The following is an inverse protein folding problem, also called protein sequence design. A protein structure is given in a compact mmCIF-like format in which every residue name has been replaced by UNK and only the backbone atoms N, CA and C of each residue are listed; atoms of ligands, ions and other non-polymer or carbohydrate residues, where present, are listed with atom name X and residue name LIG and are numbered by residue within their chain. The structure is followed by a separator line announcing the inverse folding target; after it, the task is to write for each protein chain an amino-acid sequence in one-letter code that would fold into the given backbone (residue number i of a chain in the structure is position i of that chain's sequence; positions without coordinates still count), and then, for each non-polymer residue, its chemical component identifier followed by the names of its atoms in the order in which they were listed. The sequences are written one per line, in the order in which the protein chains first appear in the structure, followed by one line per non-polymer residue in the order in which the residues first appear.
data_IF_175126840299
#
_entry.id   IF_175126840299
#
_cell.length_a   1.000
_cell.length_b   1.000
_cell.length_c   1.000
_cell.angle_alpha   90.00
_cell.angle_beta   90.00
_cell.angle_gamma   90.00
#
_symmetry.space_group_name_H-M   'P 1'
#
loop_
_entity.id
_entity.type
_entity.pdbx_description
1 polymer ?
#
# COMPACT_ATOMS: atom_id res chain seq x y z
N UNK A 1 -11.02 9.11 -0.62
CA UNK A 1 -10.76 8.87 1.13
C UNK A 1 -12.55 8.91 1.35
N UNK A 2 -13.38 8.39 1.11
CA UNK A 2 -14.47 7.75 1.98
C UNK A 2 -15.05 6.73 2.07
N UNK A 3 -13.78 6.05 1.97
CA UNK A 3 -14.03 4.60 2.23
C UNK A 3 -13.88 3.81 3.42
N UNK A 4 -12.93 4.04 4.18
CA UNK A 4 -12.41 3.48 5.35
C UNK A 4 -13.17 3.96 6.52
N UNK A 5 -14.08 5.29 6.25
CA UNK A 5 -14.94 5.44 7.90
C UNK A 5 -16.43 4.80 7.29
N UNK A 6 -16.76 3.87 6.48
CA UNK A 6 -18.47 3.77 6.27
C UNK A 6 -18.13 2.14 6.88
N UNK A 7 -17.07 1.57 6.88
CA UNK A 7 -17.31 0.02 7.69
C UNK A 7 -17.36 -0.08 9.20
N UNK A 8 -16.88 1.14 9.51
CA UNK A 8 -16.90 1.34 10.81
C UNK A 8 -18.57 1.50 11.35
N UNK A 9 -18.75 2.56 10.94
CA UNK A 9 -20.04 2.93 10.98
C UNK A 9 -21.29 2.02 10.76
N UNK A 10 -21.24 1.00 9.54
CA UNK A 10 -22.01 0.12 9.19
C UNK A 10 -21.88 -1.34 10.13
N UNK A 11 -20.89 -1.25 10.73
CA UNK A 11 -20.96 -2.25 11.78
C UNK A 11 -21.33 -2.37 12.92
N UNK A 12 -20.83 -0.71 13.50
CA UNK A 12 -21.78 -0.03 14.75
C UNK A 12 -23.27 -0.20 14.33
N UNK A 13 -23.84 0.71 13.29
CA UNK A 13 -25.55 0.54 13.13
C UNK A 13 -26.22 -0.64 12.63
N UNK A 14 -25.59 -1.94 12.46
CA UNK A 14 -25.92 -2.87 12.16
C UNK A 14 -26.03 -3.86 13.54
N UNK A 15 -25.18 -3.54 14.23
CA UNK A 15 -24.98 -4.15 15.63
C UNK A 15 -26.05 -3.33 16.46
N UNK A 16 -26.27 -2.34 16.35
CA UNK A 16 -27.01 -1.12 17.50
C UNK A 16 -28.64 -2.08 17.07
N UNK A 17 -28.77 -1.45 15.46
CA UNK A 17 -30.38 -1.86 14.96
C UNK A 17 -30.53 -3.75 15.40
N UNK A 18 -29.50 -4.63 15.41
CA UNK A 18 -29.84 -6.17 15.72
C UNK A 18 -30.68 -6.22 17.42
N UNK A 19 -29.62 -5.10 18.45
CA UNK A 19 -29.88 -5.47 19.84
C UNK A 19 -31.00 -4.33 19.91
N UNK A 20 -31.29 -3.40 19.39
CA UNK A 20 -32.49 -2.79 19.40
C UNK A 20 -34.21 -3.89 19.06
N UNK A 21 -33.67 -4.66 18.43
CA UNK A 21 -34.21 -5.51 17.80
C UNK A 21 -34.72 -6.85 18.66
N UNK A 22 -33.57 -7.21 19.71
CA UNK A 22 -33.93 -8.11 20.19
C UNK A 22 -34.45 -7.58 22.00
N UNK A 23 -34.28 -6.37 22.34
CA UNK A 23 -34.49 -5.77 23.18
C UNK A 23 -36.43 -5.73 23.14
N UNK A 24 -36.69 -5.71 22.02
CA UNK A 24 -38.38 -5.08 21.88
C UNK A 24 -38.95 -6.46 22.20
N UNK A 25 -38.43 -7.91 22.54
CA UNK A 25 -39.44 -8.85 22.14
C UNK A 25 -39.06 -9.50 23.74
N UNK A 26 -38.75 -9.37 24.96
CA UNK A 26 -38.69 -9.72 26.44
C UNK A 26 -39.33 -8.34 27.38
N UNK A 27 -40.72 -8.40 27.54
CA UNK A 27 -41.09 -8.22 28.66
C UNK A 27 -41.50 -9.78 29.01
N UNK A 28 -40.43 -10.53 29.84
CA UNK A 28 -41.09 -11.28 30.71
C UNK A 28 -39.71 -11.90 31.18
N UNK A 29 -39.51 -11.77 32.52
CA UNK A 29 -39.10 -12.75 33.92
C UNK A 29 -37.91 -13.21 33.23
N UNK A 30 -36.96 -13.27 34.83
CA UNK A 30 -35.50 -14.01 35.25
C UNK A 30 -34.86 -15.45 34.19
N UNK A 31 -34.09 -14.83 33.64
CA UNK A 31 -32.79 -15.40 33.49
C UNK A 31 -31.44 -14.83 32.65
N UNK A 32 -31.97 -13.37 33.24
CA UNK A 32 -30.76 -12.50 32.91
C UNK A 32 -28.74 -12.67 33.33
N UNK A 33 -28.65 -13.48 34.42
CA UNK A 33 -27.56 -13.65 34.76
C UNK A 33 -26.37 -14.99 34.01
N UNK A 34 -27.19 -15.86 32.68
CA UNK A 34 -26.56 -16.93 32.53
C UNK A 34 -26.12 -16.93 30.98
N UNK A 35 -26.80 -15.57 30.23
CA UNK A 35 -26.17 -15.34 28.97
C UNK A 35 -25.49 -14.36 29.30
N UNK A 36 -25.43 -13.40 29.96
CA UNK A 36 -24.08 -12.40 30.49
C UNK A 36 -23.10 -12.69 30.58
N UNK A 37 -22.84 -14.26 30.93
CA UNK A 37 -21.63 -14.72 31.80
C UNK A 37 -20.97 -15.10 30.45
N UNK A 38 -21.80 -15.82 29.84
CA UNK A 38 -21.34 -16.29 28.43
C UNK A 38 -20.60 -15.28 27.73
N UNK A 39 -21.10 -14.29 27.11
CA UNK A 39 -21.22 -13.64 26.44
C UNK A 39 -19.52 -12.75 26.96
N UNK A 40 -19.55 -12.31 28.41
CA UNK A 40 -18.25 -11.84 28.77
C UNK A 40 -17.46 -13.05 28.57
N UNK A 41 -17.59 -14.44 28.90
CA UNK A 41 -16.50 -15.34 28.42
C UNK A 41 -16.19 -15.61 27.44
N UNK A 42 -16.79 -15.42 26.41
CA UNK A 42 -16.61 -15.29 24.97
C UNK A 42 -16.07 -14.30 24.46
N UNK A 43 -16.00 -12.71 24.83
CA UNK A 43 -15.41 -11.82 24.97
C UNK A 43 -13.75 -11.99 25.69
N UNK A 44 -13.46 -12.56 26.51
CA UNK A 44 -12.15 -13.14 27.80
C UNK A 44 -11.50 -13.93 26.36
N UNK A 45 -12.35 -15.31 26.04
CA UNK A 45 -11.80 -16.26 25.51
C UNK A 45 -11.32 -15.58 23.92
N UNK A 46 -11.48 -14.57 23.35
CA UNK A 46 -11.38 -13.44 22.27
C UNK A 46 -10.32 -12.81 22.52
N UNK A 47 -9.70 -12.35 23.37
CA UNK A 47 -9.46 -11.63 24.15
C UNK A 47 -8.19 -12.17 24.35
N UNK A 48 -7.84 -13.64 24.72
CA UNK A 48 -6.87 -14.69 25.15
C UNK A 48 -6.50 -14.73 24.01
N UNK A 49 -7.29 -15.48 23.10
CA UNK A 49 -6.74 -15.65 21.29
C UNK A 49 -6.06 -14.52 21.13
N UNK A 50 -6.62 -13.41 20.88
CA UNK A 50 -5.57 -12.32 20.62
C UNK A 50 -4.16 -12.19 21.31
N UNK A 51 -4.09 -12.29 22.23
CA UNK A 51 -3.20 -11.91 23.61
C UNK A 51 -1.93 -13.38 23.19
N UNK A 52 -3.05 -14.67 22.90
CA UNK A 52 -2.23 -15.87 23.05
C UNK A 52 -1.79 -15.84 21.61
N UNK A 53 -2.03 -15.40 20.11
CA UNK A 53 -1.51 -14.98 19.05
C UNK A 53 -0.22 -13.80 19.35
N UNK A 54 -0.52 -12.72 19.76
CA UNK A 54 0.50 -11.73 20.17
C UNK A 54 1.76 -12.37 20.43
N UNK A 55 1.70 -13.44 21.73
CA UNK A 55 2.75 -14.55 22.32
C UNK A 55 3.26 -15.41 21.62
N UNK A 56 2.79 -16.12 20.64
CA UNK A 56 3.66 -17.14 19.97
C UNK A 56 4.03 -16.07 18.69
N UNK A 57 3.40 -14.47 17.65
CA UNK A 57 4.08 -14.05 17.37
C UNK A 57 5.90 -13.78 17.71
N UNK A 58 5.47 -13.71 19.45
CA UNK A 58 6.88 -12.87 20.22
C UNK A 58 7.97 -14.67 20.21
N UNK A 59 7.78 -15.36 20.06
CA UNK A 59 8.89 -16.63 20.22
C UNK A 59 9.54 -17.44 18.81
N UNK A 60 9.41 -16.40 17.53
CA UNK A 60 10.53 -17.05 16.81
C UNK A 60 11.32 -16.22 16.61
N UNK A 61 12.57 -15.73 16.83
CA UNK A 61 13.51 -14.67 16.96
C UNK A 61 13.58 -14.42 14.99
N UNK A 62 13.13 -14.10 14.61
CA UNK A 62 12.68 -14.01 13.56
C UNK A 62 12.79 -12.00 13.25
N UNK A 63 14.05 -11.79 13.34
CA UNK A 63 14.14 -10.01 13.42
C UNK A 63 12.66 -9.32 12.25
N UNK A 64 11.91 -8.74 12.01
CA UNK A 64 12.00 -7.74 11.50
C UNK A 64 13.13 -7.54 10.38
N UNK A 65 13.93 -8.18 9.97
CA UNK A 65 14.76 -7.37 9.35
C UNK A 65 13.89 -7.31 7.96
N UNK A 66 13.45 -5.40 7.78
CA UNK A 66 13.75 -5.25 6.59
C UNK A 66 14.59 -5.74 5.93
N UNK A 67 14.16 -7.10 4.85
CA UNK A 67 15.51 -7.40 4.13
C UNK A 67 15.87 -6.17 3.24
N UNK A 68 16.87 -5.66 3.64
CA UNK A 68 17.87 -4.75 3.10
C UNK A 68 18.12 -5.73 1.71
N UNK A 69 17.16 -5.92 1.14
CA UNK A 69 17.11 -6.25 0.04
C UNK A 69 17.66 -4.64 -1.15
N UNK A 70 18.81 -4.27 -0.71
CA UNK A 70 20.28 -4.03 -1.37
C UNK A 70 20.38 -5.27 -2.28
N UNK A 71 19.26 -6.06 -3.19
CA UNK A 71 19.94 -6.73 -4.54
C UNK A 71 20.67 -5.55 -4.75
N UNK A 72 22.25 -5.61 -4.80
CA UNK A 72 23.29 -5.47 -5.57
C UNK A 72 22.51 -6.16 -6.78
N UNK A 73 21.96 -5.42 -7.68
CA UNK A 73 21.42 -6.08 -9.06
C UNK A 73 22.91 -5.42 -9.53
N UNK A 74 23.95 -7.46 -9.41
CA UNK A 74 24.92 -7.95 -10.75
C UNK A 74 23.72 -7.66 -11.86
N UNK A 75 23.66 -6.90 -12.21
CA UNK A 75 23.13 -6.83 -13.80
C UNK A 75 24.03 -7.45 -14.46
N UNK A 76 24.01 -8.89 -15.11
CA UNK A 76 24.42 -9.24 -15.88
C UNK A 76 24.61 -7.98 -17.24
N UNK A 77 25.90 -8.11 -18.07
CA UNK A 77 26.05 -6.83 -18.71
C UNK A 77 24.86 -7.13 -20.41
N UNK A 78 23.93 -7.13 -19.92
CA UNK A 78 22.46 -7.16 -20.73
C UNK A 78 21.84 -6.08 -20.58
N UNK A 79 21.54 -5.10 -21.83
CA UNK A 79 20.52 -4.34 -21.55
C UNK A 79 19.40 -5.02 -21.21
N UNK A 80 18.55 -4.33 -20.78
CA UNK A 80 17.19 -4.53 -20.33
C UNK A 80 16.18 -4.55 -21.13
N UNK A 81 15.32 -5.81 -21.59
CA UNK A 81 14.54 -5.76 -23.35
C UNK A 81 13.92 -4.18 -22.78
N UNK A 82 13.86 -3.40 -23.70
CA UNK A 82 12.77 -2.68 -24.60
C UNK A 82 11.80 -2.77 -23.46
N UNK A 83 10.74 -2.11 -22.88
CA UNK A 83 9.32 -2.17 -22.84
C UNK A 83 8.29 -2.44 -24.00
N UNK A 84 7.69 -3.37 -24.25
CA UNK A 84 6.86 -3.72 -25.31
C UNK A 84 5.51 -3.54 -24.87
N UNK A 85 4.73 -3.25 -25.43
CA UNK A 85 3.09 -3.25 -24.79
C UNK A 85 2.73 -4.48 -24.63
N UNK A 86 3.73 -5.48 -25.24
CA UNK A 86 3.34 -7.48 -24.65
C UNK A 86 3.92 -7.89 -23.97
N UNK A 87 4.59 -7.05 -23.19
CA UNK A 87 5.31 -7.41 -22.01
C UNK A 87 4.52 -8.25 -20.96
N UNK A 88 4.21 -9.19 -20.64
CA UNK A 88 3.42 -9.92 -19.20
C UNK A 88 4.10 -9.60 -17.76
N UNK A 89 3.59 -9.33 -17.16
CA UNK A 89 3.86 -9.14 -15.77
C UNK A 89 3.37 -10.46 -14.70
N UNK A 90 4.05 -10.50 -14.11
CA UNK A 90 3.43 -11.74 -12.89
C UNK A 90 3.23 -11.03 -11.48
N UNK A 91 2.15 -11.00 -10.72
CA UNK A 91 1.55 -10.44 -9.48
C UNK A 91 1.11 -11.38 -8.84
N UNK A 92 1.88 -11.68 -7.46
CA UNK A 92 1.34 -12.82 -6.29
C UNK A 92 -0.01 -11.87 -5.85
N UNK A 93 -1.11 -12.25 -5.73
CA UNK A 93 -2.29 -11.49 -5.47
C UNK A 93 -2.75 -12.11 -3.50
N UNK A 94 -2.37 -11.26 -2.78
CA UNK A 94 -2.41 -11.36 -1.44
C UNK A 94 -3.58 -11.80 -1.04
N UNK A 95 -4.21 -12.36 0.19
CA UNK A 95 -5.16 -12.17 0.55
C UNK A 95 -6.21 -11.09 1.23
N UNK A 96 -7.07 -11.26 1.55
CA UNK A 96 -8.19 -10.14 2.27
C UNK A 96 -7.63 -9.19 3.20
N UNK A 97 -7.49 -7.43 2.74
CA UNK A 97 -6.96 -7.18 3.69
C UNK A 97 -5.31 -7.12 3.67
N UNK A 98 -4.99 -7.63 2.63
CA UNK A 98 -3.33 -7.95 2.09
C UNK A 98 -2.79 -8.58 3.37
N UNK A 99 -3.45 -9.45 4.26
CA UNK A 99 -3.12 -10.19 5.15
C UNK A 99 -2.05 -11.07 5.07
N UNK A 100 -1.77 -11.70 3.99
CA UNK A 100 -1.18 -13.10 3.93
C UNK A 100 -0.85 -13.49 2.32
N UNK A 101 -0.32 -13.96 1.97
CA UNK A 101 0.58 -14.79 0.33
C UNK A 101 -0.41 -16.13 -0.01
N UNK A 102 -1.11 -16.55 1.43
CA UNK A 102 -1.91 -18.06 1.09
C UNK A 102 -2.84 -18.40 0.97
N UNK A 103 -3.78 -18.46 0.34
CA UNK A 103 -5.15 -18.56 0.12
C UNK A 103 -5.58 -19.91 0.30
N UNK A 104 -6.26 -20.20 1.35
CA UNK A 104 -7.16 -21.21 2.11
C UNK A 104 -8.12 -21.70 1.06
N UNK A 105 -8.60 -20.98 -0.04
CA UNK A 105 -9.10 -21.51 -1.15
C UNK A 105 -9.78 -20.52 -1.89
N UNK A 106 -9.83 -20.72 -3.32
CA UNK A 106 -10.05 -19.93 -4.55
C UNK A 106 -11.21 -20.43 -5.33
N UNK A 107 -12.24 -18.93 -5.07
CA UNK A 107 -13.62 -19.12 -5.66
C UNK A 107 -13.49 -17.84 -7.13
N UNK A 108 -13.25 -18.65 -8.40
CA UNK A 108 -13.68 -17.25 -9.81
C UNK A 108 -14.79 -17.38 -9.98
N UNK A 109 -15.34 -16.82 -11.14
CA UNK A 109 -16.58 -16.34 -11.86
C UNK A 109 -16.17 -15.55 -12.74
N UNK A 110 -16.75 -15.59 -14.09
CA UNK A 110 -16.56 -15.36 -15.18
C UNK A 110 -17.93 -15.37 -15.82
N UNK A 111 -18.57 -13.67 -16.21
CA UNK A 111 -19.68 -13.82 -17.38
C UNK A 111 -19.12 -14.35 -18.94
N UNK A 112 -17.98 -14.23 -18.94
CA UNK A 112 -17.08 -14.79 -20.38
C UNK A 112 -16.87 -16.37 -20.44
N UNK A 113 -17.34 -16.72 -19.39
CA UNK A 113 -17.08 -18.28 -18.87
C UNK A 113 -15.46 -18.54 -18.56
N UNK A 114 -14.93 -19.83 -18.50
CA UNK A 114 -13.68 -20.17 -17.52
C UNK A 114 -13.09 -21.34 -18.41
N UNK A 115 -11.79 -21.05 -18.87
CA UNK A 115 -11.04 -22.20 -18.96
C UNK A 115 -9.89 -22.56 -18.07
N UNK A 116 -10.49 -23.69 -17.29
CA UNK A 116 -9.26 -24.12 -16.61
C UNK A 116 -8.62 -25.32 -16.86
N UNK A 117 -6.86 -25.32 -17.05
CA UNK A 117 -6.23 -25.95 -17.04
C UNK A 117 -5.06 -26.61 -16.04
N UNK A 118 -4.57 -27.72 -16.65
CA UNK A 118 -3.33 -28.30 -15.90
C UNK A 118 -3.11 -29.55 -16.31
N UNK A 119 -1.53 -29.73 -16.81
CA UNK A 119 -0.65 -30.85 -16.94
C UNK A 119 -1.71 -31.30 -18.54
N UNK A 120 -1.39 -30.34 -19.20
CA UNK A 120 -1.95 -30.72 -20.79
C UNK A 120 -3.57 -30.96 -20.74
N UNK A 121 -4.11 -31.05 -19.96
CA UNK A 121 -5.64 -31.19 -19.77
C UNK A 121 -6.80 -30.27 -19.60
N UNK A 122 -7.44 -29.86 -20.32
CA UNK A 122 -8.47 -28.41 -19.76
C UNK A 122 -10.06 -28.65 -19.77
N UNK A 123 -10.62 -27.55 -19.07
CA UNK A 123 -12.06 -27.94 -18.92
C UNK A 123 -13.00 -26.47 -19.27
N UNK A 124 -13.87 -26.80 -19.57
CA UNK A 124 -14.59 -25.50 -19.73
C UNK A 124 -15.61 -25.24 -18.80
N UNK A 125 -15.96 -23.54 -17.88
CA UNK A 125 -17.10 -24.24 -17.05
C UNK A 125 -17.82 -23.25 -17.63
N UNK A 126 -18.98 -23.56 -16.84
CA UNK A 126 -19.98 -22.64 -17.42
C UNK A 126 -20.17 -20.90 -16.67
N UNK A 127 -20.84 -20.21 -17.12
CA UNK A 127 -20.86 -18.95 -17.25
C UNK A 127 -21.58 -18.47 -15.98
N UNK A 128 -22.47 -19.30 -15.66
CA UNK A 128 -23.58 -18.67 -14.20
C UNK A 128 -22.56 -19.19 -13.03
N UNK A 129 -22.00 -20.31 -13.29
CA UNK A 129 -21.42 -20.94 -11.83
C UNK A 129 -19.93 -20.32 -11.72
N UNK A 130 -19.84 -19.82 -9.61
CA UNK A 130 -19.09 -19.93 -9.80
C UNK A 130 -17.58 -21.41 -9.37
N UNK A 131 -16.71 -21.16 -9.60
CA UNK A 131 -15.33 -22.36 -9.60
C UNK A 131 -14.91 -22.33 -8.61
N UNK A 132 -14.31 -23.20 -7.93
CA UNK A 132 -14.14 -23.18 -6.43
C UNK A 132 -13.32 -24.37 -6.41
N UNK A 133 -11.97 -23.81 -6.26
CA UNK A 133 -10.73 -24.38 -6.19
C UNK A 133 -10.22 -24.87 -4.55
N UNK A 134 -9.79 -26.14 -4.33
CA UNK A 134 -8.92 -26.19 -2.85
C UNK A 134 -7.79 -26.54 -3.05
N UNK A 135 -7.00 -27.05 -1.70
CA UNK A 135 -5.28 -27.01 -1.88
C UNK A 135 -5.05 -28.64 -2.11
N UNK A 136 -5.98 -29.45 -1.93
CA UNK A 136 -6.27 -30.89 -1.99
C UNK A 136 -6.85 -31.13 -3.34
N UNK A 137 -6.90 -30.41 -4.31
CA UNK A 137 -7.28 -30.42 -5.87
C UNK A 137 -6.45 -31.95 -6.55
N UNK A 138 -6.96 -32.42 -7.07
CA UNK A 138 -6.13 -33.71 -7.54
C UNK A 138 -5.57 -33.19 -8.61
N UNK A 139 -5.62 -32.47 -9.41
CA UNK A 139 -4.77 -31.38 -10.22
C UNK A 139 -3.45 -31.44 -9.65
N UNK A 140 -3.28 -30.84 -8.80
CA UNK A 140 -2.15 -30.13 -8.24
C UNK A 140 -1.05 -31.51 -8.02
N UNK A 141 -1.06 -32.71 -8.95
CA UNK A 141 -0.15 -33.45 -8.81
C UNK A 141 0.08 -33.61 -9.99
N UNK A 142 -0.39 -32.54 -10.82
CA UNK A 142 0.33 -32.68 -12.70
C UNK A 142 0.85 -31.66 -13.18
N UNK A 143 0.40 -30.72 -11.73
CA UNK A 143 1.21 -29.13 -12.05
C UNK A 143 0.14 -27.88 -11.53
N UNK A 144 0.77 -26.91 -12.12
CA UNK A 144 -0.23 -25.59 -11.27
C UNK A 144 -1.08 -25.48 -12.51
N UNK A 145 -2.72 -25.07 -11.86
CA UNK A 145 -3.74 -24.79 -11.83
C UNK A 145 -3.78 -23.76 -12.78
N UNK A 146 -4.41 -23.67 -14.19
CA UNK A 146 -4.20 -21.94 -15.03
C UNK A 146 -6.01 -21.86 -14.94
N UNK A 147 -6.23 -20.77 -14.83
CA UNK A 147 -7.90 -20.28 -14.98
C UNK A 147 -7.43 -18.64 -15.46
N UNK A 148 -8.15 -18.60 -16.97
CA UNK A 148 -8.78 -17.58 -17.89
C UNK A 148 -10.18 -17.84 -18.33
N UNK A 149 -10.31 -16.76 -18.89
CA UNK A 149 -11.56 -15.92 -19.62
C UNK A 149 -12.03 -17.08 -20.62
N UNK A 150 -12.92 -17.31 -21.24
CA UNK A 150 -13.52 -18.12 -22.40
C UNK A 150 -13.02 -17.45 -23.34
N UNK A 151 -13.41 -16.14 -23.10
CA UNK A 151 -13.37 -14.85 -24.58
C UNK A 151 -12.43 -14.02 -23.90
N UNK A 152 -11.58 -13.65 -25.75
CA UNK A 152 -10.67 -12.51 -25.09
C UNK A 152 -11.16 -11.76 -24.48
N UNK A 153 -10.50 -10.74 -23.89
CA UNK A 153 -10.80 -9.46 -22.93
C UNK A 153 -11.79 -9.80 -22.15
N UNK A 154 -12.13 -10.82 -21.31
CA UNK A 154 -13.26 -11.42 -20.63
C UNK A 154 -12.15 -11.24 -19.27
N UNK A 155 -13.04 -11.03 -18.35
CA UNK A 155 -12.67 -10.45 -16.60
C UNK A 155 -12.94 -11.57 -15.96
N UNK A 156 -12.41 -12.38 -15.06
CA UNK A 156 -12.04 -13.21 -13.55
C UNK A 156 -12.61 -12.30 -12.34
N UNK A 157 -13.88 -12.76 -11.47
CA UNK A 157 -14.18 -12.13 -10.91
C UNK A 157 -13.29 -13.31 -9.67
N UNK A 158 -12.34 -12.67 -8.47
CA UNK A 158 -12.37 -13.39 -7.51
C UNK A 158 -12.75 -12.97 -6.02
N UNK A 159 -13.68 -14.38 -5.83
CA UNK A 159 -15.09 -14.37 -5.15
C UNK A 159 -14.59 -14.21 -3.75
N UNK A 160 -13.17 -15.19 -3.58
CA UNK A 160 -12.42 -15.68 -2.07
C UNK A 160 -11.66 -14.22 -1.58
N UNK A 161 -11.87 -13.36 -2.33
CA UNK A 161 -10.66 -12.29 -1.66
C UNK A 161 -11.71 -11.02 -1.82
N UNK A 162 -11.35 -9.72 -0.85
CA UNK A 162 -11.87 -8.13 -1.04
C UNK A 162 -11.08 -7.26 -1.43
N UNK A 163 -11.28 -5.94 -1.72
CA UNK A 163 -10.45 -4.93 -2.35
C UNK A 163 -11.30 -3.72 -1.71
N UNK A 164 -10.67 -2.74 -2.05
CA UNK A 164 -11.87 -1.19 -1.75
C UNK A 164 -12.66 -1.52 -2.44
N UNK A 165 -13.21 -1.97 -4.20
CA UNK A 165 -13.95 -2.35 -4.87
C UNK A 165 -14.92 -3.20 -4.57
N UNK A 166 -14.43 -3.91 -3.47
CA UNK A 166 -15.51 -5.22 -3.52
C UNK A 166 -14.91 -5.80 -3.90
N UNK A 167 -15.43 -7.32 -4.36
CA UNK A 167 -15.09 -8.02 -5.52
C UNK A 167 -14.30 -8.08 -6.40
N UNK A 168 -12.49 -8.15 -6.56
CA UNK A 168 -11.74 -7.44 -7.73
C UNK A 168 -11.93 -8.44 -8.80
N UNK A 169 -12.08 -7.93 -10.15
CA UNK A 169 -11.73 -8.27 -11.29
C UNK A 169 -10.67 -8.31 -11.95
N UNK A 170 -9.97 -9.48 -12.71
CA UNK A 170 -8.59 -9.87 -12.80
C UNK A 170 -8.68 -9.86 -14.36
N UNK A 171 -8.27 -9.59 -15.74
CA UNK A 171 -8.27 -9.75 -16.48
C UNK A 171 -6.43 -10.40 -17.08
N UNK A 172 -6.27 -11.83 -18.27
CA UNK A 172 -5.21 -12.53 -18.61
C UNK A 172 -5.66 -13.69 -17.68
N UNK A 173 -4.33 -14.15 -17.14
CA UNK A 173 -4.41 -15.70 -16.45
C UNK A 173 -4.22 -16.12 -14.72
N UNK A 174 -5.56 -16.22 -14.40
CA UNK A 174 -4.91 -16.59 -12.61
C UNK A 174 -4.01 -18.24 -12.93
N UNK A 175 -2.86 -18.21 -12.31
CA UNK A 175 -1.92 -19.66 -11.77
C UNK A 175 -2.37 -19.97 -10.11
N UNK A 176 -2.16 -21.00 -10.03
CA UNK A 176 -2.75 -21.46 -8.90
C UNK A 176 -1.69 -22.37 -8.52
N UNK A 177 -0.61 -22.22 -7.74
CA UNK A 177 0.39 -22.83 -6.85
C UNK A 177 -0.04 -23.44 -5.88
N UNK A 178 -0.39 -25.01 -5.86
CA UNK A 178 -0.43 -25.97 -4.17
C UNK A 178 1.04 -25.23 -3.73
N UNK A 179 0.71 -25.26 -2.03
CA UNK A 179 2.21 -24.77 -1.18
C UNK A 179 2.01 -25.19 0.07
N UNK A 180 2.62 -24.92 1.06
CA UNK A 180 2.36 -25.37 2.40
C UNK A 180 1.24 -24.23 3.21
N UNK A 181 0.26 -24.90 3.73
CA UNK A 181 -0.74 -24.28 4.17
C UNK A 181 -1.89 -24.03 3.03
N UNK A 182 -1.61 -24.06 1.81
CA UNK A 182 -2.85 -23.71 0.92
C UNK A 182 -2.37 -23.60 -0.36
N UNK A 183 -2.62 -22.06 -0.78
CA UNK A 183 -2.54 -21.79 -2.40
C UNK A 183 -1.78 -20.75 -2.59
N UNK A 184 -0.71 -19.91 -3.54
CA UNK A 184 -0.36 -19.09 -4.00
C UNK A 184 -1.63 -18.73 -5.13
N UNK A 185 -2.05 -17.62 -5.54
CA UNK A 185 -2.32 -17.11 -6.68
C UNK A 185 -2.00 -16.21 -7.55
N UNK A 186 -1.20 -16.31 -8.58
CA UNK A 186 -0.85 -15.46 -9.60
C UNK A 186 -1.08 -14.78 -10.44
N UNK A 187 -1.61 -13.48 -10.85
CA UNK A 187 -2.00 -13.07 -12.17
C UNK A 187 -0.68 -12.67 -13.23
N UNK A 188 -0.97 -13.17 -14.51
CA UNK A 188 -0.12 -12.88 -15.12
C UNK A 188 -1.08 -12.25 -16.64
N UNK A 189 -0.32 -11.15 -17.10
CA UNK A 189 -1.30 -10.31 -17.99
C UNK A 189 0.02 -9.15 -18.37
N UNK A 190 -0.45 -8.72 -19.50
CA UNK A 190 0.19 -7.83 -20.60
C UNK A 190 0.19 -6.65 -19.14
N UNK A 191 1.47 -5.41 -19.34
CA UNK A 191 1.82 -4.70 -18.20
C UNK A 191 0.93 -3.41 -18.54
N UNK A 192 0.30 -3.02 -19.95
CA UNK A 192 -0.43 -2.14 -19.91
C UNK A 192 -2.25 -2.53 -19.90
N UNK A 193 -2.61 -3.83 -19.75
CA UNK A 193 -3.81 -4.55 -18.65
C UNK A 193 -3.64 -4.37 -17.48
N UNK A 194 -2.41 -4.57 -16.56
CA UNK A 194 -2.07 -4.36 -15.67
C UNK A 194 -2.13 -2.38 -14.89
N UNK A 195 -1.64 -1.80 -15.71
CA UNK A 195 -1.80 -0.71 -15.34
C UNK A 195 -3.15 0.01 -15.47
N UNK A 196 -4.33 -0.43 -16.07
CA UNK A 196 -5.46 -0.19 -16.20
C UNK A 196 -5.83 -0.37 -14.70
N UNK A 197 -5.67 -1.23 -13.78
CA UNK A 197 -6.32 -1.45 -12.70
C UNK A 197 -4.98 -0.89 -11.60
N UNK A 198 -4.08 -0.53 -11.86
CA UNK A 198 -2.96 0.32 -10.88
C UNK A 198 -3.47 1.63 -10.86
N UNK A 199 -3.34 2.33 -11.86
CA UNK A 199 -3.38 3.74 -12.21
C UNK A 199 -4.71 4.32 -11.22
N UNK A 200 -6.15 3.68 -11.46
CA UNK A 200 -6.94 4.49 -10.39
C UNK A 200 -7.09 3.94 -8.80
N UNK A 201 -5.90 2.51 -8.96
CA UNK A 201 -5.84 2.28 -7.39
C UNK A 201 -5.00 3.19 -6.68
N UNK A 202 -3.91 3.78 -7.29
CA UNK A 202 -2.78 4.56 -6.67
C UNK A 202 -3.60 6.15 -6.89
N UNK A 203 -4.35 6.66 -7.98
CA UNK A 203 -4.97 8.21 -8.12
C UNK A 203 -5.66 7.80 -8.02
N UNK A 204 -6.91 8.92 -7.57
CA UNK A 204 -8.40 8.99 -7.98
C UNK A 204 -8.74 9.13 -9.83
N UNK A 205 -9.35 8.70 -10.02
CA UNK A 205 -9.62 9.05 -11.82
C UNK A 205 -10.70 9.86 -11.79
N UNK A 206 -10.80 10.62 -11.21
CA UNK A 206 -11.54 11.92 -11.14
C UNK A 206 -10.46 13.46 -11.03
N UNK A 207 -9.10 12.64 -11.37
CA UNK A 207 -7.74 13.52 -11.22
C UNK A 207 -7.97 14.14 -12.18
N UNK A 208 -7.00 15.10 -13.15
CA UNK A 208 -7.13 15.43 -14.73
C UNK A 208 -5.81 15.03 -15.23
N UNK A 209 -6.23 14.75 -16.50
CA UNK A 209 -5.52 13.74 -17.59
C UNK A 209 -4.18 13.50 -17.46
N UNK A 210 -3.69 14.35 -17.90
CA UNK A 210 -2.58 15.09 -17.44
C UNK A 210 -1.51 14.23 -16.30
N UNK A 211 -2.11 14.58 -15.24
CA UNK A 211 -1.97 14.30 -14.05
C UNK A 211 -1.93 12.43 -13.88
N UNK A 212 -3.21 11.71 -14.69
CA UNK A 212 -3.28 10.65 -14.75
C UNK A 212 -2.47 9.79 -15.77
N UNK A 213 -1.86 10.61 -16.83
CA UNK A 213 -1.02 10.43 -17.93
C UNK A 213 0.63 10.22 -17.15
N UNK A 214 1.04 11.01 -16.42
CA UNK A 214 1.90 11.01 -15.48
C UNK A 214 1.90 10.31 -14.42
N UNK A 215 1.16 9.76 -14.17
CA UNK A 215 1.01 8.51 -12.96
C UNK A 215 1.05 6.98 -13.81
N UNK A 216 0.62 7.27 -15.09
CA UNK A 216 0.58 5.67 -15.98
C UNK A 216 2.50 5.68 -16.43
N UNK A 217 2.48 6.39 -17.01
CA UNK A 217 4.47 6.66 -16.90
C UNK A 217 5.06 6.18 -16.19
N UNK A 218 4.87 6.70 -14.98
CA UNK A 218 5.51 6.09 -13.70
C UNK A 218 5.50 4.95 -13.14
N UNK A 219 3.75 4.53 -13.35
CA UNK A 219 3.58 3.09 -13.09
C UNK A 219 4.15 1.90 -13.84
N UNK A 220 4.38 2.57 -15.00
CA UNK A 220 5.17 1.77 -16.22
C UNK A 220 6.37 1.34 -15.79
N UNK A 221 7.42 2.76 -15.42
CA UNK A 221 8.70 2.63 -15.74
C UNK A 221 9.08 1.82 -14.37
N UNK A 222 8.27 2.03 -13.23
CA UNK A 222 8.40 1.14 -12.38
C UNK A 222 7.96 0.00 -12.10
N UNK A 223 6.80 -0.60 -12.78
CA UNK A 223 6.25 -2.35 -13.22
C UNK A 223 7.71 -2.59 -14.11
N UNK A 224 8.29 -2.22 -15.07
CA UNK A 224 9.40 -2.55 -16.22
C UNK A 224 10.53 -2.66 -15.28
N UNK A 225 10.58 -2.03 -14.02
CA UNK A 225 12.48 -2.18 -13.12
C UNK A 225 12.17 -3.56 -12.29
N UNK A 226 10.95 -3.79 -11.86
CA UNK A 226 10.32 -5.00 -10.83
C UNK A 226 10.73 -6.01 -11.86
N UNK A 227 10.07 -6.22 -13.49
CA UNK A 227 9.99 -7.09 -13.90
C UNK A 227 11.49 -7.72 -14.49
N UNK A 228 12.40 -6.89 -14.08
CA UNK A 228 14.00 -7.56 -14.40
C UNK A 228 14.29 -8.54 -13.46
N UNK A 229 13.50 -8.64 -12.29
CA UNK A 229 13.60 -9.89 -11.63
C UNK A 229 12.45 -10.25 -10.49
N UNK A 230 12.35 -11.43 -9.92
CA UNK A 230 11.51 -11.59 -9.13
C UNK A 230 11.30 -11.43 -7.79
N UNK A 231 10.45 -10.69 -7.19
CA UNK A 231 10.24 -9.98 -5.75
C UNK A 231 9.87 -11.60 -5.26
N UNK A 232 9.13 -12.10 -5.69
CA UNK A 232 8.64 -13.72 -5.07
C UNK A 232 9.43 -15.01 -5.88
N UNK A 233 10.41 -15.12 -6.08
CA UNK A 233 10.95 -16.41 -7.01
C UNK A 233 10.28 -17.63 -6.26
N UNK A 234 9.97 -18.19 -5.57
CA UNK A 234 9.22 -19.12 -5.01
C UNK A 234 8.04 -19.13 -5.88
N UNK A 235 7.28 -18.31 -6.53
CA UNK A 235 5.92 -18.23 -6.78
C UNK A 235 6.06 -17.50 -8.45
N UNK A 236 7.45 -17.07 -8.91
CA UNK A 236 8.04 -16.17 -9.90
C UNK A 236 7.24 -15.43 -10.34
N UNK A 237 6.78 -14.79 -8.88
CA UNK A 237 5.73 -13.55 -9.43
C UNK A 237 7.04 -12.44 -9.02
N UNK A 238 6.74 -11.16 -9.91
CA UNK A 238 7.83 -9.93 -9.90
C UNK A 238 7.48 -9.13 -8.67
N UNK A 239 5.90 -8.93 -8.33
CA UNK A 239 5.34 -8.32 -7.29
C UNK A 239 4.17 -8.92 -6.68
N UNK A 240 3.99 -8.22 -5.76
CA UNK A 240 2.75 -8.58 -5.10
C UNK A 240 1.43 -7.34 -5.22
N UNK A 241 0.20 -7.24 -5.12
CA UNK A 241 -0.99 -6.15 -5.37
C UNK A 241 -1.16 -5.16 -4.09
N UNK A 242 0.10 -5.26 -2.85
CA UNK A 242 -0.08 -4.41 -2.24
C UNK A 242 0.75 -3.20 -2.08
N UNK A 243 0.88 -2.26 -1.05
CA UNK A 243 1.71 -1.07 -1.16
C UNK A 243 2.65 -1.35 -1.24
N UNK A 244 3.52 -2.47 -0.76
CA UNK A 244 4.74 -2.59 -0.80
C UNK A 244 5.42 -2.76 -2.42
N UNK A 245 4.53 -2.90 -2.86
CA UNK A 245 4.98 -2.54 -4.49
C UNK A 245 3.85 -1.45 -5.24
N UNK A 246 3.19 -1.70 -5.85
CA UNK A 246 1.94 -0.81 -6.66
C UNK A 246 0.46 -1.59 -6.42
N UNK A 247 -0.35 -0.88 -5.44
CA UNK A 247 -1.51 -1.02 -5.37
C UNK A 247 -2.27 -1.49 -6.53
N UNK A 248 -2.81 -2.83 -6.88
CA UNK A 248 -3.37 -3.42 -7.76
C UNK A 248 -4.80 -4.35 -7.78
N UNK A 249 -5.97 -3.63 -8.51
CA UNK A 249 -7.27 -3.41 -8.29
C UNK A 249 -7.54 -3.64 -7.37
N UNK A 250 -7.78 -2.45 -5.85
CA UNK A 250 -7.96 -2.08 -5.23
C UNK A 250 -9.37 -0.89 -5.66
N UNK A 251 -9.23 -0.35 -6.65
CA UNK A 251 -10.48 0.55 -7.54
C UNK A 251 -10.86 -0.29 -8.88
N UNK A 252 -12.14 0.19 -9.16
CA UNK A 252 -12.56 -0.16 -10.50
C UNK A 252 -11.50 0.49 -11.55
N UNK A 253 -11.93 -0.49 -12.79
CA UNK A 253 -11.28 0.58 -13.56
C UNK A 253 -12.20 1.69 -14.24
N UNK A 254 -11.81 2.95 -14.59
CA UNK A 254 -12.22 4.30 -14.68
C UNK A 254 -11.55 4.68 -16.08
N UNK A 255 -12.67 5.59 -17.21
CA UNK A 255 -12.23 5.57 -18.30
C UNK A 255 -11.10 6.30 -18.36
N UNK A 256 -10.96 7.47 -17.67
CA UNK A 256 -9.93 9.08 -17.39
C UNK A 256 -8.74 8.09 -17.64
N UNK A 257 -8.38 7.15 -16.12
CA UNK A 257 -7.40 6.56 -16.06
C UNK A 257 -7.29 5.14 -17.39
N UNK A 258 -7.84 4.62 -18.09
CA UNK A 258 -8.10 3.37 -18.81
C UNK A 258 -7.48 4.64 -19.86
N UNK A 259 -7.77 5.49 -20.17
CA UNK A 259 -7.59 6.54 -21.07
C UNK A 259 -5.96 7.26 -20.98
N UNK A 260 -5.67 7.07 -20.04
CA UNK A 260 -4.17 7.86 -19.57
C UNK A 260 -3.27 6.42 -20.03
N UNK A 261 -3.65 5.63 -19.95
CA UNK A 261 -2.33 4.81 -19.76
C UNK A 261 -2.62 4.07 -21.26
N UNK A 262 -3.68 4.54 -22.05
CA UNK A 262 -4.05 4.18 -23.74
C UNK A 262 -2.93 5.12 -23.82
N UNK A 263 -3.00 6.72 -23.93
CA UNK A 263 -2.60 7.89 -24.57
C UNK A 263 -0.77 7.79 -24.28
N UNK A 264 -0.15 7.21 -23.40
CA UNK A 264 1.10 7.08 -22.85
C UNK A 264 1.68 5.79 -23.27
N UNK A 265 0.91 4.56 -23.83
CA UNK A 265 1.29 3.49 -24.39
C UNK A 265 3.08 3.07 -24.37
N UNK A 266 3.34 2.42 -23.85
CA UNK A 266 5.04 2.35 -24.08
C UNK A 266 5.76 3.33 -23.67
N UNK A 267 5.31 4.08 -22.81
CA UNK A 267 6.29 5.29 -22.71
C UNK A 267 6.84 5.28 -21.50
N UNK A 268 8.38 5.22 -21.01
CA UNK A 268 9.06 5.26 -19.62
C UNK A 268 9.57 6.37 -19.33
N UNK A 269 9.83 6.59 -18.00
CA UNK A 269 11.06 7.54 -17.69
C UNK A 269 12.27 6.78 -17.79
N UNK A 270 13.55 7.44 -18.74
CA UNK A 270 14.83 7.36 -18.34
C UNK A 270 15.50 8.15 -17.68
N UNK A 271 16.73 7.81 -17.24
CA UNK A 271 17.70 8.27 -16.71
C UNK A 271 18.95 7.63 -17.36
N UNK A 272 20.06 8.44 -17.85
CA UNK A 272 21.31 7.88 -18.58
C UNK A 272 21.19 6.81 -19.40
N UNK A 273 19.43 6.95 -20.50
CA UNK A 273 19.56 5.75 -20.68
C UNK A 273 18.67 4.52 -20.54
N UNK A 274 18.80 4.64 -18.88
CA UNK A 274 18.36 3.79 -18.71
C UNK A 274 16.70 3.67 -18.14
N UNK A 275 16.17 2.98 -17.91
CA UNK A 275 14.53 2.67 -17.64
C UNK A 275 14.85 3.51 -15.59
N UNK A 276 14.41 4.17 -15.08
CA UNK A 276 14.29 5.01 -14.25
C UNK A 276 13.32 3.81 -12.68
N UNK A 277 13.74 3.64 -12.17
CA UNK A 277 12.79 3.82 -10.77
C UNK A 277 11.79 4.95 -10.68
N UNK A 278 10.62 5.01 -10.15
CA UNK A 278 10.02 6.17 -10.34
C UNK A 278 9.10 6.08 -9.06
N UNK A 279 9.40 6.40 -8.23
CA UNK A 279 8.16 6.53 -6.77
C UNK A 279 7.81 7.86 -7.11
N UNK A 280 6.50 7.39 -6.02
CA UNK A 280 5.37 8.53 -5.86
C UNK A 280 4.64 8.43 -4.91
N UNK A 281 4.35 8.96 -3.99
CA UNK A 281 3.69 9.37 -3.01
C UNK A 281 2.26 10.63 -2.90
N UNK A 282 1.47 10.49 -1.84
CA UNK A 282 0.53 11.24 -2.22
C UNK A 282 0.30 13.08 -1.94
N UNK A 283 0.95 13.20 -1.29
CA UNK A 283 1.01 14.53 -0.61
C UNK A 283 2.55 15.20 -0.51
N UNK A 284 2.49 16.49 -0.92
CA UNK A 284 3.95 16.83 -0.72
C UNK A 284 3.59 18.08 0.54
N UNK A 285 4.63 18.70 1.35
CA UNK A 285 4.28 19.99 1.90
C UNK A 285 5.22 20.92 1.63
N UNK A 286 5.05 21.20 -0.19
CA UNK A 286 5.55 22.10 -1.13
C UNK A 286 7.16 21.66 -1.10
N UNK A 287 7.57 20.92 -0.77
CA UNK A 287 8.70 19.90 -1.23
C UNK A 287 8.86 18.48 -1.18
N UNK A 288 9.73 17.68 -1.78
CA UNK A 288 10.36 16.44 -1.79
C UNK A 288 11.36 16.28 -1.25
N UNK A 289 11.91 15.12 -1.59
CA UNK A 289 13.04 14.72 -0.46
C UNK A 289 13.77 13.52 -1.46
N UNK A 290 15.31 13.19 -0.93
CA UNK A 290 16.19 12.04 -1.88
C UNK A 290 15.51 10.87 -1.46
N UNK A 291 17.09 9.98 -2.07
CA UNK A 291 16.83 8.29 -1.63
C UNK A 291 17.95 8.57 -0.44
N UNK A 292 18.44 9.36 -0.21
CA UNK A 292 18.70 9.68 1.57
C UNK A 292 17.82 9.70 2.77
N UNK A 293 16.53 9.57 2.63
CA UNK A 293 15.80 9.49 3.64
C UNK A 293 15.21 7.95 3.66
N UNK A 294 15.77 6.95 2.67
CA UNK A 294 16.08 6.02 2.96
C UNK A 294 17.33 4.90 3.46
N UNK A 295 18.39 6.10 4.16
CA UNK A 295 19.56 5.59 3.85
C UNK A 295 20.41 5.19 2.88
N UNK A 296 20.01 5.33 1.48
CA UNK A 296 20.52 4.90 0.14
C UNK A 296 21.32 6.42 -0.06
N UNK A 297 22.45 5.94 -0.67
CA UNK A 297 23.76 7.03 -1.46
C UNK A 297 22.76 7.66 -2.98
N UNK A 298 22.76 8.83 -3.15
CA UNK A 298 22.12 9.08 -4.48
C UNK A 298 22.90 9.05 -5.33
N UNK A 299 24.07 8.63 -4.91
CA UNK A 299 25.55 8.28 -6.14
C UNK A 299 25.54 7.39 -7.21
N UNK A 300 24.52 6.51 -6.80
CA UNK A 300 24.89 5.09 -7.24
C UNK A 300 23.59 5.00 -8.61
N UNK A 301 23.23 6.32 -9.19
CA UNK A 301 22.26 5.61 -10.25
C UNK A 301 20.71 6.44 -10.05
N UNK A 302 20.54 7.32 -8.57
CA UNK A 302 19.59 7.50 -8.08
C UNK A 302 19.34 8.94 -7.98
N UNK A 303 20.36 9.45 -9.15
CA UNK A 303 20.77 11.31 -8.91
C UNK A 303 19.63 11.91 -9.60
N UNK A 304 18.59 11.57 -10.26
CA UNK A 304 17.10 11.97 -10.56
C UNK A 304 16.35 11.91 -9.44
N UNK A 305 16.43 11.41 -8.42
CA UNK A 305 15.60 11.78 -7.15
C UNK A 305 15.97 12.56 -6.22
N UNK A 306 16.29 13.90 -6.67
CA UNK A 306 16.84 14.89 -5.80
C UNK A 306 15.14 15.85 -5.07
N UNK A 307 15.58 16.40 -3.88
CA UNK A 307 14.82 16.94 -3.53
C UNK A 307 14.17 17.95 -4.67
N UNK A 308 13.15 18.57 -4.68
CA UNK A 308 12.67 19.39 -5.37
C UNK A 308 11.74 20.17 -4.29
N UNK A 309 11.54 21.56 -4.79
CA UNK A 309 10.04 22.22 -4.79
C UNK A 309 9.15 22.23 -5.18
N UNK A 310 8.09 22.16 -4.73
CA UNK A 310 6.81 21.51 -5.61
C UNK A 310 6.15 23.08 -5.36
N UNK A 311 6.28 24.18 -6.31
CA UNK A 311 5.80 25.15 -6.64
C UNK A 311 5.82 25.57 -7.63
N UNK A 312 4.91 26.73 -8.22
CA UNK A 312 4.63 27.53 -9.14
C UNK A 312 4.61 28.84 -9.18
N UNK A 313 4.68 29.54 -9.77
CA UNK A 313 4.17 31.37 -9.54
C UNK A 313 3.29 31.58 -8.61
N UNK A 314 2.71 31.06 -8.30
CA UNK A 314 1.41 31.10 -6.89
C UNK A 314 1.52 30.52 -5.80
N UNK A 315 2.95 30.10 -6.14
CA UNK A 315 3.19 29.17 -4.55
C UNK A 315 3.24 28.19 -4.45
N UNK A 316 3.33 26.91 -3.40
CA UNK A 316 3.27 25.36 -3.56
C UNK A 316 1.80 25.56 -4.29
N UNK A 317 1.89 24.87 -5.07
CA UNK A 317 0.57 23.86 -5.53
C UNK A 317 -0.12 22.84 -4.45
N UNK A 318 0.04 22.44 -3.68
CA UNK A 318 -0.76 22.10 -2.54
C UNK A 318 -1.08 22.69 -1.37
N UNK A 319 -0.49 24.03 -1.33
CA UNK A 319 -1.13 24.56 0.08
C UNK A 319 -2.52 24.63 0.64
N UNK A 320 -3.12 24.19 -0.39
CA UNK A 320 -4.95 24.09 0.48
C UNK A 320 -5.32 23.18 0.39
N UNK A 321 -4.63 21.89 0.45
CA UNK A 321 -4.46 20.60 0.84
C UNK A 321 -4.88 20.34 1.83
N UNK A 322 -6.15 19.28 2.58
CA UNK A 322 -5.39 18.54 3.78
C UNK A 322 -4.69 18.33 4.36
N UNK A 323 -4.00 17.20 3.13
CA UNK A 323 -2.37 16.83 4.26
C UNK A 323 -0.88 17.63 3.97
N UNK A 324 -1.59 19.02 3.45
CA UNK A 324 -0.32 19.88 3.41
C UNK A 324 0.06 20.12 4.46
N UNK A 325 -0.63 20.30 5.42
CA UNK A 325 0.26 20.81 6.86
C UNK A 325 -0.67 20.19 7.97
N UNK A 326 -0.54 19.49 8.96
CA UNK A 326 -1.00 18.79 9.65
C UNK A 326 -0.21 18.47 11.07
N UNK A 327 -1.16 18.50 12.33
CA UNK A 327 -0.67 18.44 13.80
C UNK A 327 -0.78 17.57 14.56
N UNK A 328 -0.76 17.15 15.73
CA UNK A 328 -1.16 16.05 16.81
C UNK A 328 -0.56 16.24 17.96
N UNK A 329 -1.27 15.88 18.73
CA UNK A 329 -1.12 16.31 19.81
C UNK A 329 -1.15 14.45 20.58
N UNK A 330 0.33 14.14 21.46
CA UNK A 330 0.15 13.00 21.91
C UNK A 330 0.60 12.87 23.14
N UNK A 331 -0.23 12.15 23.98
CA UNK A 331 -0.07 12.29 25.81
C UNK A 331 1.50 11.31 25.91
N UNK A 332 2.42 11.93 26.82
CA UNK A 332 3.43 11.34 26.87
C UNK A 332 3.51 10.05 27.17
N UNK A 333 2.26 9.36 27.68
CA UNK A 333 2.12 7.90 28.21
C UNK A 333 1.75 6.61 26.83
N UNK A 334 0.89 7.38 25.97
CA UNK A 334 1.05 6.40 24.63
C UNK A 334 1.91 7.27 23.84
N UNK A 335 2.75 8.12 23.54
CA UNK A 335 3.95 8.24 22.48
C UNK A 335 4.88 6.93 23.36
N UNK A 336 4.92 7.18 24.65
CA UNK A 336 6.44 6.41 25.05
C UNK A 336 5.79 4.59 25.12
N UNK A 337 4.61 4.12 25.39
CA UNK A 337 4.39 3.15 24.67
C UNK A 337 4.30 2.67 23.44
N UNK A 338 4.38 3.44 22.61
CA UNK A 338 4.37 3.61 21.03
C UNK A 338 6.23 3.18 20.46
N UNK A 339 6.62 4.00 21.16
CA UNK A 339 8.29 3.85 21.10
C UNK A 339 8.77 2.80 21.32
N UNK A 340 8.76 2.20 22.49
CA UNK A 340 8.88 0.97 22.74
C UNK A 340 8.54 0.19 22.71
N UNK A 341 7.28 -0.39 21.87
CA UNK A 341 6.72 -1.06 21.86
C UNK A 341 7.00 -1.28 19.83
N UNK A 342 7.03 -0.10 19.14
CA UNK A 342 7.38 -0.01 17.57
C UNK A 342 9.36 -0.35 17.50
N UNK A 343 9.99 -0.09 18.25
CA UNK A 343 11.49 -0.04 18.51
C UNK A 343 12.10 -1.00 18.75
N UNK A 344 11.32 -1.96 20.07
CA UNK A 344 11.94 -3.42 21.14
C UNK A 344 12.64 -2.89 21.88
N UNK A 345 12.63 -1.52 22.30
CA UNK A 345 13.34 -0.53 22.93
C UNK A 345 12.93 -0.05 24.46
N UNK A 346 12.30 -0.71 25.49
CA UNK A 346 12.52 -0.04 26.56
C UNK A 346 12.77 1.62 27.17
N UNK A 347 11.99 2.66 26.81
CA UNK A 347 12.11 3.85 26.73
C UNK A 347 11.83 4.08 28.39
N UNK A 348 10.98 3.92 28.63
CA UNK A 348 9.95 4.33 30.17
C UNK A 348 9.22 5.16 29.51
N UNK A 349 9.21 6.45 30.29
CA UNK A 349 8.58 7.47 30.38
C UNK A 349 9.45 8.57 29.35
N UNK A 350 8.84 9.10 28.56
CA UNK A 350 9.57 10.10 27.70
C UNK A 350 9.68 11.13 28.08
N UNK A 351 11.04 11.91 27.80
CA UNK A 351 11.18 13.04 28.42
C UNK A 351 11.68 14.00 27.28
N UNK A 352 11.91 13.42 26.17
CA UNK A 352 12.61 14.07 24.90
C UNK A 352 12.43 12.79 23.50
N UNK A 353 12.09 13.93 22.45
CA UNK A 353 12.49 13.25 21.07
C UNK A 353 12.80 14.26 20.40
N UNK A 354 14.19 14.08 19.67
CA UNK A 354 14.54 15.34 18.94
C UNK A 354 15.34 14.60 17.48
N UNK A 355 14.79 15.81 16.53
CA UNK A 355 15.46 15.25 15.68
C UNK A 355 16.66 15.85 15.39
N UNK A 356 17.67 14.54 15.47
CA UNK A 356 19.54 15.02 15.29
C UNK A 356 19.81 14.64 14.27
N UNK A 357 19.34 14.12 12.99
CA UNK A 357 19.70 15.23 11.60
C UNK A 357 18.61 14.70 11.02
N UNK A 358 18.88 15.89 9.51
CA UNK A 358 17.94 16.08 8.73
C UNK A 358 18.33 16.39 7.19
N UNK A 359 17.61 15.42 6.32
CA UNK A 359 18.02 15.43 4.87
C UNK A 359 17.68 16.56 3.83
N UNK A 360 17.71 16.23 2.75
CA UNK A 360 17.15 17.34 1.47
C UNK A 360 15.64 17.09 1.89
N UNK A 361 14.85 18.15 1.29
CA UNK A 361 13.69 19.07 1.62
C UNK A 361 13.40 19.21 3.11
N UNK A 362 14.58 19.41 4.05
CA UNK A 362 14.01 19.11 5.32
C UNK A 362 13.28 18.03 6.30
N UNK A 363 14.06 16.96 5.57
CA UNK A 363 13.25 15.21 5.86
C UNK A 363 14.10 15.27 7.54
N UNK A 364 13.05 14.41 8.36
CA UNK A 364 13.91 13.59 9.28
C UNK A 364 14.61 12.36 8.98
N UNK A 365 16.12 12.43 9.36
CA UNK A 365 16.83 11.20 8.99
C UNK A 365 17.09 10.49 9.83
N UNK A 366 17.51 11.11 11.62
CA UNK A 366 17.06 10.59 12.36
C UNK A 366 16.32 11.12 13.73
N UNK A 367 15.80 10.47 14.80
CA UNK A 367 15.48 10.71 15.58
C UNK A 367 16.19 9.85 16.99
N UNK A 368 16.57 10.81 18.00
CA UNK A 368 16.87 10.35 19.44
C UNK A 368 15.56 10.25 20.14
N UNK A 369 15.09 9.04 20.84
CA UNK A 369 13.71 9.73 21.52
C UNK A 369 14.39 8.73 23.22
N UNK A 370 14.70 9.50 24.08
CA UNK A 370 14.92 9.06 25.59
C UNK A 370 13.80 9.55 26.65
N UNK A 371 14.20 8.53 27.34
CA UNK A 371 13.38 8.01 28.96
C UNK A 371 13.91 8.39 29.97
N UNK A 372 13.11 7.29 31.19
CA UNK A 372 13.79 7.79 32.64
C UNK A 372 14.25 6.04 32.21
N UNK A 373 13.86 4.80 31.62
CA UNK A 373 14.42 4.03 31.07
C UNK A 373 15.91 3.80 30.36
N UNK A 374 15.66 4.47 29.64
CA UNK A 374 16.83 4.70 28.43
C UNK A 374 16.61 5.13 27.55
N UNK A 375 17.09 5.19 26.27
CA UNK A 375 16.98 6.19 25.27
C UNK A 375 17.29 5.01 23.94
N UNK A 376 16.69 5.70 22.81
CA UNK A 376 17.07 5.03 21.24
C UNK A 376 16.84 6.05 20.23
N UNK A 377 17.86 5.51 19.17
CA UNK A 377 18.15 6.22 18.49
C UNK A 377 17.44 5.41 16.42
N UNK A 378 16.59 6.04 16.19
CA UNK A 378 15.75 5.39 15.17
C UNK A 378 16.45 6.19 13.83
N UNK A 379 17.02 5.41 12.79
CA UNK A 379 17.40 5.98 11.04
C UNK A 379 16.35 5.88 10.09
N UNK A 380 16.15 6.67 9.15
CA UNK A 380 15.40 6.74 7.96
C UNK A 380 14.08 6.57 8.03
N UNK A 381 13.39 7.59 7.10
CA UNK A 381 12.21 8.10 6.89
C UNK A 381 11.17 7.07 7.40
N UNK A 382 10.99 6.04 6.59
CA UNK A 382 10.17 4.45 7.54
C UNK A 382 10.00 4.68 8.49
N UNK A 383 11.45 3.80 8.88
CA UNK A 383 11.64 3.62 10.38
C UNK A 383 11.16 4.84 11.35
N UNK A 384 11.24 5.98 11.41
CA UNK A 384 10.94 6.65 12.09
C UNK A 384 9.06 7.39 12.04
N UNK A 385 8.68 6.84 11.02
CA UNK A 385 7.25 7.28 10.61
C UNK A 385 6.54 5.99 11.91
N UNK A 386 7.18 4.75 11.44
CA UNK A 386 6.47 3.72 12.22
C UNK A 386 7.34 3.72 13.56
N UNK A 387 8.13 4.10 14.29
CA UNK A 387 8.70 4.17 15.48
C UNK A 387 7.52 5.06 16.20
N UNK A 388 7.07 6.81 15.66
CA UNK A 388 6.30 7.71 15.89
C UNK A 388 4.17 7.08 15.93
N UNK A 389 4.36 6.15 15.06
CA UNK A 389 2.84 5.57 14.36
C UNK A 389 2.52 4.80 15.15
N UNK A 390 1.30 4.92 15.08
CA UNK A 390 0.22 3.42 16.17
C UNK A 390 -1.10 4.30 16.18
N UNK A 391 -1.50 3.27 16.90
CA UNK A 391 -3.09 4.09 17.56
C UNK A 391 -3.19 4.81 18.78
N UNK A 392 -4.08 5.69 18.67
CA UNK A 392 -3.92 6.43 20.05
C UNK A 392 -4.53 7.64 20.28
N UNK A 393 -3.93 8.43 19.17
CA UNK A 393 -3.90 9.77 18.84
C UNK A 393 -4.54 10.54 17.70
N UNK A 394 -5.12 11.65 17.23
CA UNK A 394 -5.93 12.25 16.38
C UNK A 394 -4.77 13.05 15.54
N UNK A 395 -4.84 13.07 13.92
CA UNK A 395 -4.09 13.69 13.62
C UNK A 395 -5.57 15.21 12.78
N UNK A 396 -4.74 16.35 13.09
CA UNK A 396 -5.80 18.05 12.71
C UNK A 396 -4.91 17.98 11.96
N UNK A 397 -5.31 18.03 10.18
CA UNK A 397 -5.49 18.86 8.97
C UNK A 397 -5.37 19.67 8.20
N UNK A 398 -4.56 20.53 7.69
CA UNK A 398 -4.64 21.71 7.28
C UNK A 398 -5.98 22.34 7.15
N UNK A 399 -7.04 21.41 7.01
CA UNK A 399 -8.27 22.15 6.30
C UNK A 399 -9.50 22.16 7.97
N UNK A 400 -8.69 21.52 8.92
CA UNK A 400 -9.20 21.31 10.38
C UNK A 400 -9.54 20.05 9.94
N UNK A 401 -9.96 19.65 9.33
CA UNK A 401 -10.33 17.78 9.47
C UNK A 401 -9.84 16.87 10.36
N UNK A 402 -10.24 16.02 11.31
CA UNK A 402 -9.24 14.52 11.53
C UNK A 402 -9.09 13.86 10.85
N UNK A 403 -8.07 12.87 11.05
CA UNK A 403 -8.00 11.33 11.22
C UNK A 403 -7.70 10.98 12.08
N UNK A 404 -7.81 9.51 12.77
CA UNK A 404 -7.25 8.42 14.10
C UNK A 404 -5.85 8.10 13.19
N UNK A 405 -4.63 8.48 13.86
CA UNK A 405 -3.70 7.92 13.89
C UNK A 405 -3.49 6.47 13.14
N UNK A 406 -2.25 5.92 12.33
CA UNK A 406 -2.27 4.51 11.26
C UNK A 406 -1.11 4.31 12.65
N UNK A 407 -0.34 2.82 11.58
CA UNK A 407 0.97 2.37 11.89
C UNK A 407 1.79 3.65 11.32
N UNK A 408 1.44 4.25 10.84
CA UNK A 408 2.90 5.07 10.45
C UNK A 408 2.57 6.65 10.55
N UNK A 409 3.41 7.56 11.21
CA UNK A 409 2.93 9.22 10.82
C UNK A 409 3.15 9.30 9.66
N UNK A 410 1.84 10.48 9.62
CA UNK A 410 2.04 10.74 7.69
C UNK A 410 3.02 11.02 7.07
N UNK A 411 4.11 11.72 7.53
CA UNK A 411 5.29 12.05 6.93
C UNK A 411 6.38 11.94 7.92
N UNK A 412 7.67 12.08 7.45
CA UNK A 412 8.93 12.65 8.26
C UNK A 412 9.72 13.76 8.34
N UNK A 413 8.20 14.73 7.62
CA UNK A 413 8.87 16.39 7.26
C UNK A 413 7.69 16.92 8.61
N UNK A 414 8.39 16.46 9.55
CA UNK A 414 8.20 17.00 11.37
C UNK A 414 9.00 17.96 12.28
N UNK A 415 8.37 18.72 13.04
CA UNK A 415 9.17 18.95 14.04
C UNK A 415 8.17 18.80 15.20
N UNK A 416 8.84 18.19 16.55
CA UNK A 416 8.15 17.44 18.09
C UNK A 416 8.85 17.91 18.90
N UNK A 417 8.18 18.91 20.00
CA UNK A 417 8.15 19.34 21.10
C UNK A 417 7.09 18.92 22.17
N UNK A 418 7.90 18.89 23.29
CA UNK A 418 6.96 18.45 24.37
C UNK A 418 6.84 19.57 25.30
N UNK A 419 5.39 19.40 25.35
CA UNK A 419 4.46 20.89 26.13
C UNK A 419 3.95 19.92 27.42
N UNK A 420 4.51 19.93 28.36
CA UNK A 420 3.57 19.82 30.23
C UNK A 420 3.59 17.94 29.23
N UNK A 421 2.12 17.27 29.40
CA UNK A 421 2.57 15.99 29.65
C UNK A 421 2.16 15.24 28.19
N UNK A 422 1.81 15.98 26.84
CA UNK A 422 2.30 15.90 25.45
C UNK A 422 3.11 16.31 24.67
N UNK A 423 3.41 15.52 23.83
CA UNK A 423 4.32 15.85 22.27
C UNK A 423 3.39 16.45 21.32
N UNK A 424 3.75 18.02 21.03
CA UNK A 424 3.51 18.46 20.15
C UNK A 424 3.70 17.90 18.64
N UNK A 425 3.48 17.12 17.70
CA UNK A 425 4.20 17.19 16.92
C UNK A 425 3.37 18.17 15.42
N UNK A 426 4.15 18.57 14.73
CA UNK A 426 3.85 19.64 13.57
C UNK A 426 4.68 19.12 12.40
N UNK A 427 3.82 18.64 11.21
CA UNK A 427 4.31 17.99 10.22
C UNK A 427 3.68 18.88 8.76
N UNK A 428 4.21 17.72 7.92
CA UNK A 428 3.25 18.17 6.47
C UNK A 428 3.46 17.51 5.70
N UNK A 429 2.78 16.84 4.86
CA UNK A 429 3.03 15.77 3.49
C UNK A 429 1.91 14.73 4.03
N UNK A 430 2.11 13.73 3.29
CA UNK A 430 1.29 12.32 3.28
C UNK A 430 1.99 11.45 2.65
N UNK A 431 3.39 10.33 2.79
CA UNK A 431 4.21 9.85 2.16
C UNK A 431 5.38 9.65 2.36
N UNK A 432 6.17 8.81 1.98
CA UNK A 432 7.44 9.26 1.92
C UNK A 432 7.78 10.45 1.53
N UNK A 433 8.11 11.27 0.48
CA UNK A 433 8.05 12.33 0.17
C UNK A 433 9.21 12.29 -1.09
N UNK A 434 9.55 11.41 -1.52
CA UNK A 434 10.36 10.64 -3.05
C UNK A 434 9.72 10.40 -3.80
N UNK A 435 10.36 11.34 -5.12
CA UNK A 435 9.89 11.64 -6.28
C UNK A 435 8.28 12.26 -6.56
N UNK A 436 7.24 11.58 -7.70
CA UNK A 436 6.44 12.27 -7.69
C UNK A 436 5.42 12.69 -6.77
N UNK A 437 4.71 13.97 -6.43
CA UNK A 437 3.53 14.28 -5.31
C UNK A 437 2.35 13.96 -6.39
N UNK A 438 1.55 12.74 -6.03
CA UNK A 438 0.05 12.74 -7.14
C UNK A 438 -0.99 13.92 -6.98
N UNK A 439 -0.95 14.42 -5.72
CA UNK A 439 -1.62 15.71 -5.29
C UNK A 439 -1.23 16.76 -5.81
N UNK A 440 0.10 17.10 -6.24
CA UNK A 440 1.16 18.09 -7.15
C UNK A 440 0.78 17.64 -8.40
N UNK A 441 1.04 16.64 -8.69
CA UNK A 441 0.80 16.39 -10.38
C UNK A 441 -0.45 16.93 -10.99
N UNK A 442 -1.51 16.67 -9.65
CA UNK A 442 -2.67 16.92 -10.31
C UNK A 442 -3.12 18.37 -10.31
N UNK A 443 -2.24 19.51 -9.12
CA UNK A 443 -2.33 20.73 -9.39
C UNK A 443 -1.70 21.66 -10.54
N UNK A 444 -0.79 20.56 -11.07
CA UNK A 444 0.10 21.20 -11.97
C UNK A 444 -0.88 21.24 -13.12
N UNK A 445 -1.10 20.41 -13.45
CA UNK A 445 -2.42 19.24 -14.51
C UNK A 445 -3.53 20.64 -14.22
N UNK A 446 -4.09 20.73 -13.34
CA UNK A 446 -4.96 22.20 -13.27
C UNK A 446 -4.47 23.43 -13.80
N UNK A 447 -3.35 24.09 -13.71
CA UNK A 447 -2.39 25.16 -13.93
C UNK A 447 -1.87 24.92 -15.68
N UNK A 448 -2.58 23.51 -16.04
CA UNK A 448 -2.36 23.38 -17.70
C UNK A 448 -0.70 22.91 -18.42
N UNK A 449 -0.06 22.12 -16.66
CA UNK A 449 0.64 21.49 -16.93
C UNK A 449 0.71 20.27 -17.81
N UNK A 450 1.60 19.89 -18.94
CA UNK A 450 1.59 18.49 -19.79
C UNK A 450 2.13 17.05 -18.39
N UNK A 451 1.69 15.91 -18.85
CA UNK A 451 2.62 15.30 -18.31
C UNK A 451 4.15 14.93 -17.84
N UNK A 452 4.55 15.38 -19.59
CA UNK A 452 5.86 15.39 -19.41
C UNK A 452 7.04 16.94 -18.25
N UNK A 453 5.76 17.79 -18.31
CA UNK A 453 6.37 19.02 -17.60
C UNK A 453 6.12 18.65 -16.40
N UNK A 454 5.11 17.99 -15.59
CA UNK A 454 4.83 17.05 -14.37
C UNK A 454 6.20 15.78 -14.41
N UNK A 455 6.33 15.18 -14.76
CA UNK A 455 7.61 14.51 -14.83
C UNK A 455 8.93 15.14 -14.41
N UNK A 456 8.99 16.02 -15.39
CA UNK A 456 10.40 16.72 -15.28
C UNK A 456 10.22 17.35 -14.49
N UNK A 457 9.81 18.13 -13.72
CA UNK A 457 9.41 18.53 -12.38
C UNK A 457 9.86 17.99 -11.36
N UNK A 458 9.34 16.53 -11.38
CA UNK A 458 9.54 15.56 -10.40
C UNK A 458 10.86 14.76 -10.35
N UNK A 459 11.27 14.82 -11.73
CA UNK A 459 12.78 13.87 -12.11
C UNK A 459 13.59 14.60 -12.57
N UNK A 460 14.51 14.84 -12.33
CA UNK A 460 15.88 15.63 -12.74
C UNK A 460 16.73 14.69 -13.54
N UNK A 461 16.90 15.50 -14.68
CA UNK A 461 17.61 14.97 -16.05
C UNK A 461 17.24 13.88 -16.88
N UNK A 462 15.77 14.00 -16.66
CA UNK A 462 15.08 12.31 -17.29
C UNK A 462 14.57 12.46 -18.82
N UNK A 463 14.27 11.59 -19.68
CA UNK A 463 13.54 11.70 -20.70
C UNK A 463 12.29 10.82 -20.72
N UNK A 464 11.49 11.19 -21.30
CA UNK A 464 10.02 10.08 -21.61
C UNK A 464 10.18 9.78 -22.84
N UNK A 465 10.58 8.78 -23.05
CA UNK A 465 10.57 8.08 -24.29
C UNK A 465 9.90 6.80 -24.67
#
# INVERSE_FOLDING_TARGET
MKGSCVYAAVFFHTFKKKAEEETGLRKRRKRTGRVYGRYLAAIFIWLLLITGLAHMVSREEGGFGGTDTESRLDVPDGKLPEPTSGSSIRVLLMTTGYSGEIHSEVRVSSDAGLRVSCGGESIEWNRADTYQILPDDARFQKGNIRVEPLEEGGQMRLESIERGCGTPSYAGTLELRAVSGGMAVINELPVETYLCGVVPSEMPASYELEALKAQAVCARSYAFRQMTSYGYPEYEAHVNDSTDFQVYNNSERQENSTRAVAETEGQVVRYKGEIATTYYYSTSCGRTTSLEAWGTDPGGGGGYLQSVEVCGEQGDYEKDLPWYRWTAQVPVQTLSALVSANTGVSVGTLSSVEVTKRGPGDVALQIVASGDAGSVTVDTENKIRGALGGSGYTITKNDGSTSQSTALLPSAFFTIEKSGDTFVISGGGFGHGIGMSQNGANEMAKQGADYREILQMFYKDVEIS
#
